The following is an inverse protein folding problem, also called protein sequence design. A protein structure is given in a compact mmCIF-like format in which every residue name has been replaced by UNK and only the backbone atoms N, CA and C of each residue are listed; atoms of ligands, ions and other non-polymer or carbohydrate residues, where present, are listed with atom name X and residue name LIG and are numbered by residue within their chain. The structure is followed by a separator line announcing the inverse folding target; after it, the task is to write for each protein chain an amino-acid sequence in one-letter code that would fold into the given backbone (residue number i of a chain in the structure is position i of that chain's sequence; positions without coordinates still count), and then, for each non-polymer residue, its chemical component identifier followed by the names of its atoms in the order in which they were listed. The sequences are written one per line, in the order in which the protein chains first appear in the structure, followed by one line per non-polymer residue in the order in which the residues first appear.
data_IF_831771573424
#
_entry.id   IF_831771573424
#
_cell.length_a   1.000
_cell.length_b   1.000
_cell.length_c   1.000
_cell.angle_alpha   90.00
_cell.angle_beta   90.00
_cell.angle_gamma   90.00
#
_symmetry.space_group_name_H-M   'P 1'
#
loop_
_entity.id
_entity.type
_entity.pdbx_description
1 polymer ?
#
# COMPACT_ATOMS: atom_id res chain seq x y z
N UNK A 1 -23.19 -5.61 14.03
CA UNK A 1 -22.37 -6.17 14.29
C UNK A 1 -21.41 -4.77 14.27
N UNK A 2 -20.62 -4.34 14.99
CA UNK A 2 -20.41 -2.79 15.82
C UNK A 2 -19.08 -2.71 15.56
N UNK A 3 -17.71 -3.50 15.24
CA UNK A 3 -16.20 -3.29 14.60
C UNK A 3 -16.06 -4.15 14.07
N UNK A 4 -15.29 -3.56 12.54
CA UNK A 4 -15.59 -4.46 11.22
C UNK A 4 -13.72 -4.29 11.19
N UNK A 5 -13.29 -3.39 12.01
CA UNK A 5 -11.79 -2.90 12.09
C UNK A 5 -11.08 -4.14 12.59
N UNK A 6 -9.57 -4.37 12.43
CA UNK A 6 -9.02 -5.80 13.01
C UNK A 6 -9.37 -7.11 12.79
N UNK A 7 -10.05 -7.22 11.80
CA UNK A 7 -10.31 -8.23 11.24
C UNK A 7 -9.27 -8.90 10.14
N UNK A 8 -8.30 -8.12 9.76
CA UNK A 8 -7.41 -8.31 8.29
C UNK A 8 -7.76 -8.03 7.60
N UNK A 9 -9.44 -7.77 6.77
CA UNK A 9 -10.01 -7.01 5.93
C UNK A 9 -9.66 -6.33 5.11
N UNK A 10 -8.93 -5.41 5.68
CA UNK A 10 -8.27 -4.17 5.36
C UNK A 10 -7.04 -4.30 4.55
N UNK A 11 -6.04 -5.70 5.42
CA UNK A 11 -5.14 -6.01 4.47
C UNK A 11 -5.10 -6.57 3.24
N UNK A 12 -6.35 -7.47 3.57
CA UNK A 12 -6.98 -8.32 2.27
C UNK A 12 -6.81 -7.94 1.11
N UNK A 13 -7.61 -6.59 1.24
CA UNK A 13 -8.17 -5.68 0.25
C UNK A 13 -7.10 -4.76 -0.17
N UNK A 14 -6.24 -4.07 0.47
CA UNK A 14 -4.98 -3.83 -0.04
C UNK A 14 -4.49 -4.91 -0.78
N UNK A 15 -3.63 -6.28 -0.65
CA UNK A 15 -3.03 -6.98 -1.05
C UNK A 15 -3.56 -7.18 -2.18
N UNK A 16 -5.23 -7.89 -2.51
CA UNK A 16 -6.17 -7.73 -3.99
C UNK A 16 -5.59 -6.62 -5.21
N UNK A 17 -5.57 -5.33 -4.20
CA UNK A 17 -5.69 -3.85 -5.10
C UNK A 17 -4.22 -3.97 -5.63
N UNK A 18 -3.38 -4.87 -4.81
CA UNK A 18 -1.72 -4.59 -5.43
C UNK A 18 -2.13 -5.51 -6.38
N UNK A 19 -1.84 -7.04 -6.14
CA UNK A 19 -2.47 -8.17 -7.40
C UNK A 19 -2.48 -7.65 -9.03
N UNK A 20 -4.20 -6.83 -8.67
CA UNK A 20 -5.06 -6.11 -9.58
C UNK A 20 -3.98 -4.99 -10.57
N UNK A 21 -3.50 -4.02 -9.95
CA UNK A 21 -2.64 -2.72 -10.65
C UNK A 21 -1.61 -3.58 -11.45
N UNK A 22 -0.82 -4.67 -10.30
CA UNK A 22 -0.06 -4.96 -10.89
C UNK A 22 -0.18 -5.90 -12.26
N UNK A 23 -0.97 -6.86 -12.39
CA UNK A 23 -1.44 -8.10 -13.22
C UNK A 23 -1.98 -7.40 -14.32
N UNK A 24 -2.68 -6.78 -13.58
CA UNK A 24 -4.19 -6.64 -14.77
C UNK A 24 -3.65 -5.40 -15.44
N UNK A 25 -3.28 -4.20 -14.82
CA UNK A 25 -3.03 -3.08 -15.29
C UNK A 25 -1.59 -2.76 -15.76
N UNK A 26 -0.90 -3.79 -15.30
CA UNK A 26 0.91 -3.59 -15.81
C UNK A 26 1.16 -2.19 -15.00
N UNK A 27 0.52 -1.56 -13.47
CA UNK A 27 1.08 -0.49 -13.29
C UNK A 27 2.25 -0.60 -12.48
N UNK A 28 3.36 -0.06 -12.21
CA UNK A 28 4.46 -0.55 -11.67
C UNK A 28 4.67 0.32 -10.15
N UNK A 29 3.28 0.91 -9.63
CA UNK A 29 3.49 1.77 -8.66
C UNK A 29 1.98 1.89 -8.25
N UNK A 30 1.71 2.47 -7.08
CA UNK A 30 0.41 2.19 -6.47
C UNK A 30 0.67 3.41 -5.46
N UNK A 31 -0.77 4.20 -5.29
CA UNK A 31 -0.57 5.42 -4.28
C UNK A 31 -1.91 5.38 -4.17
N UNK A 32 -1.71 5.75 -2.59
CA UNK A 32 -3.20 5.55 -1.55
C UNK A 32 -2.94 7.08 -1.11
N UNK A 33 -4.48 7.62 -1.33
CA UNK A 33 -5.21 9.26 -0.58
C UNK A 33 -5.19 8.49 0.51
N UNK A 34 -3.94 9.34 1.82
CA UNK A 34 -4.34 8.71 2.82
C UNK A 34 -4.53 10.28 3.83
N UNK A 35 -5.00 10.20 5.21
CA UNK A 35 -5.13 11.05 5.91
C UNK A 35 -4.07 10.63 6.97
N UNK A 36 -3.34 12.05 7.21
CA UNK A 36 -2.02 11.99 8.05
C UNK A 36 -1.96 10.95 9.36
N UNK A 37 -3.35 10.65 9.91
CA UNK A 37 -3.17 9.63 11.05
C UNK A 37 -3.28 8.34 10.44
N UNK A 38 -3.42 7.88 9.78
CA UNK A 38 -3.59 6.82 8.92
C UNK A 38 -2.23 6.36 8.04
N UNK A 39 -1.34 7.39 8.01
CA UNK A 39 -0.38 6.77 7.54
C UNK A 39 0.76 5.65 7.87
N UNK A 40 0.87 5.53 9.34
CA UNK A 40 0.94 4.28 10.14
C UNK A 40 0.74 3.10 9.58
N UNK A 41 -0.39 2.91 9.21
CA UNK A 41 -1.20 2.19 8.88
C UNK A 41 -0.53 1.50 7.58
N UNK A 42 -0.34 2.05 6.41
CA UNK A 42 0.41 1.70 5.43
C UNK A 42 1.59 1.20 5.27
N UNK A 43 2.92 2.24 5.98
CA UNK A 43 3.93 1.65 6.66
C UNK A 43 4.50 0.48 7.16
N UNK A 44 2.98 0.15 7.77
CA UNK A 44 3.80 -1.77 8.24
C UNK A 44 3.27 -2.95 7.18
N UNK A 45 2.84 -2.33 5.96
CA UNK A 45 2.77 -2.71 4.65
C UNK A 45 3.93 -2.55 3.88
N UNK A 46 4.93 -1.64 3.95
CA UNK A 46 5.89 -1.46 2.88
C UNK A 46 5.79 0.08 2.43
N UNK A 47 4.45 0.53 2.72
CA UNK A 47 4.39 1.63 1.58
C UNK A 47 5.23 2.68 2.55
N UNK A 48 5.74 3.63 1.75
CA UNK A 48 6.43 4.92 1.58
C UNK A 48 5.64 6.78 1.91
N UNK A 49 6.12 7.83 2.54
CA UNK A 49 5.33 9.00 2.40
C UNK A 49 5.65 9.53 0.98
N UNK A 50 5.06 9.62 -0.07
CA UNK A 50 5.08 10.22 -1.32
C UNK A 50 4.45 11.23 -1.35
N UNK A 51 4.67 12.59 -0.99
CA UNK A 51 4.35 14.06 -1.49
C UNK A 51 2.74 13.60 -0.13
N UNK A 52 1.98 14.07 -1.08
CA UNK A 52 0.53 13.75 -0.51
C UNK A 52 0.00 12.19 -0.39
N UNK A 53 0.73 11.59 -0.62
CA UNK A 53 -0.05 10.00 -0.78
C UNK A 53 1.11 8.97 0.23
N UNK A 54 0.32 7.79 0.15
CA UNK A 54 1.43 6.96 0.52
C UNK A 54 1.83 6.16 -0.70
N UNK A 55 2.70 5.65 -0.94
CA UNK A 55 2.95 5.15 -2.16
C UNK A 55 4.08 3.66 -2.12
N UNK A 56 3.92 2.29 -2.86
CA UNK A 56 4.47 1.12 -2.95
C UNK A 56 4.84 0.73 -4.59
N UNK A 57 6.11 0.36 -5.15
CA UNK A 57 6.54 -0.13 -5.88
C UNK A 57 5.60 -1.83 -5.95
N UNK A 58 5.48 -2.03 -7.21
CA UNK A 58 4.38 -3.02 -7.38
C UNK A 58 5.67 -4.19 -8.80
N UNK A 59 6.88 -3.42 -8.93
CA UNK A 59 7.46 -4.34 -9.98
C UNK A 59 8.79 -4.98 -9.01
N UNK A 60 9.00 -5.15 -7.35
CA UNK A 60 9.76 -5.61 -7.05
C UNK A 60 11.07 -5.03 -6.80
N UNK A 61 11.00 -3.22 -7.24
CA UNK A 61 12.24 -2.10 -6.61
C UNK A 61 12.48 -2.07 -5.28
N UNK A 62 10.92 -2.33 -4.51
CA UNK A 62 11.25 -2.42 -2.98
C UNK A 62 11.82 -3.43 -2.30
N UNK A 63 12.31 -4.36 -2.54
CA UNK A 63 13.19 -5.50 -2.97
C UNK A 63 14.44 -5.78 -2.54
N UNK A 64 14.86 -4.50 -3.28
CA UNK A 64 16.50 -4.22 -3.62
C UNK A 64 17.03 -3.26 -2.90
N UNK A 65 16.50 -3.08 -1.83
CA UNK A 65 16.94 -2.00 -0.64
C UNK A 65 16.84 -0.35 -1.33
N UNK A 66 16.42 0.34 -2.21
CA UNK A 66 16.46 1.74 -2.62
C UNK A 66 15.44 2.63 -2.34
N UNK A 67 14.30 1.68 -2.30
CA UNK A 67 13.22 2.46 -2.19
C UNK A 67 12.33 3.36 -0.69
N UNK A 68 13.17 2.96 0.11
CA UNK A 68 13.04 3.51 1.63
C UNK A 68 14.13 4.59 1.83
N UNK A 69 13.64 5.57 1.72
CA UNK A 69 13.76 6.69 2.42
C UNK A 69 12.90 7.09 3.94
#
# INVERSE_FOLDING_TARGET
PTKFQHQGYGMLLMEEAERVAREEHGSEKILVISGVGTRHYYRKMGYWLDGVYMSKWLDGRDEDGEGKQ
#
